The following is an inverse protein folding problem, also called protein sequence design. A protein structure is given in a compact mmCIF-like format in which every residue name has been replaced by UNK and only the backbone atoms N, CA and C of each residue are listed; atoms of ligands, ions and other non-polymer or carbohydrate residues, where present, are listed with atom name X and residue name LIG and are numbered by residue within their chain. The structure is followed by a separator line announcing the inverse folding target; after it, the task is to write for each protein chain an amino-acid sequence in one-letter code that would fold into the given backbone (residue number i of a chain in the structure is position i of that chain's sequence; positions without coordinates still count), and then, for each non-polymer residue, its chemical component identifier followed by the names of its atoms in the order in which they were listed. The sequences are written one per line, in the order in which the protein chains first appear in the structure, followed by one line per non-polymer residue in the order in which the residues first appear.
data_IF_597065796385
#
_entry.id   IF_597065796385
#
_cell.length_a   1.000
_cell.length_b   1.000
_cell.length_c   1.000
_cell.angle_alpha   90.00
_cell.angle_beta   90.00
_cell.angle_gamma   90.00
#
_symmetry.space_group_name_H-M   'P 1'
#
loop_
_entity.id
_entity.type
_entity.pdbx_description
1 polymer ?
#
# COMPACT_ATOMS: atom_id res chain seq x y z
N UNK A 1 -17.87 8.07 19.15
CA UNK A 1 -16.87 7.41 19.01
C UNK A 1 -15.51 7.17 20.61
N UNK A 2 -15.60 6.36 20.72
CA UNK A 2 -14.95 6.03 22.10
C UNK A 2 -13.32 5.67 21.86
N UNK A 3 -12.53 5.98 23.22
CA UNK A 3 -10.98 5.82 22.95
C UNK A 3 -10.64 5.42 24.35
N UNK A 4 -9.72 5.39 24.82
CA UNK A 4 -8.50 4.88 25.80
C UNK A 4 -7.46 5.88 26.19
N UNK A 5 -7.22 6.09 26.99
CA UNK A 5 -5.87 6.87 27.46
C UNK A 5 -5.29 6.55 28.80
N UNK A 6 -4.14 6.01 28.68
CA UNK A 6 -3.25 6.01 29.94
C UNK A 6 -2.08 6.05 30.02
N UNK A 7 -1.65 6.44 31.44
CA UNK A 7 -0.47 6.50 31.43
C UNK A 7 0.39 5.26 32.45
N UNK A 8 1.28 5.18 32.73
CA UNK A 8 1.82 4.10 33.15
C UNK A 8 3.15 4.06 33.38
N UNK A 9 3.88 4.40 34.65
CA UNK A 9 5.00 3.93 34.81
C UNK A 9 5.92 4.01 35.86
N UNK A 10 6.11 2.95 36.69
CA UNK A 10 6.44 2.00 37.91
C UNK A 10 7.40 1.45 37.82
N UNK A 11 8.45 1.36 39.02
CA UNK A 11 8.78 0.12 39.10
C UNK A 11 8.20 -0.98 39.80
N UNK A 12 8.24 -2.22 39.66
CA UNK A 12 7.49 -3.26 40.51
C UNK A 12 8.28 -4.59 40.20
N UNK A 13 7.57 -5.40 41.38
CA UNK A 13 7.69 -6.45 41.43
C UNK A 13 6.81 -7.04 40.27
N UNK A 14 7.07 -7.60 39.30
CA UNK A 14 6.30 -8.42 38.24
C UNK A 14 6.82 -9.62 38.18
N UNK A 15 6.30 -10.43 36.88
CA UNK A 15 6.37 -11.66 36.72
C UNK A 15 7.86 -11.94 36.37
N UNK A 16 8.88 -11.29 36.02
CA UNK A 16 10.15 -10.99 35.72
C UNK A 16 10.84 -10.41 37.36
N UNK A 17 10.67 -10.06 38.43
CA UNK A 17 10.90 -9.80 39.88
C UNK A 17 10.95 -8.32 39.49
N UNK A 18 11.68 -7.20 40.15
CA UNK A 18 11.74 -6.01 40.02
C UNK A 18 12.26 -5.31 38.80
N UNK A 19 11.60 -4.52 38.11
CA UNK A 19 11.83 -4.14 36.70
C UNK A 19 10.64 -3.05 36.30
N UNK A 20 11.12 -1.51 36.05
CA UNK A 20 10.43 -0.93 35.38
C UNK A 20 9.46 -1.40 34.32
N UNK A 21 7.88 -0.99 34.49
CA UNK A 21 7.16 -1.06 33.47
C UNK A 21 6.99 -0.47 33.08
N UNK A 22 6.60 0.16 31.95
CA UNK A 22 5.78 1.76 31.47
C UNK A 22 5.49 1.39 29.62
N UNK A 23 5.01 2.36 29.28
CA UNK A 23 5.08 2.79 27.47
C UNK A 23 6.21 3.90 26.94
N UNK A 24 7.63 3.21 27.17
CA UNK A 24 7.91 4.27 26.57
C UNK A 24 8.32 4.38 25.21
N UNK A 25 8.20 3.25 24.19
CA UNK A 25 7.20 2.67 23.18
C UNK A 25 5.85 3.11 23.75
N UNK A 26 5.20 3.88 22.84
CA UNK A 26 3.46 4.21 23.48
C UNK A 26 3.39 2.91 22.66
N UNK A 27 1.57 2.99 23.14
CA UNK A 27 0.59 2.38 22.18
C UNK A 27 0.01 3.44 21.62
N UNK A 28 -0.08 3.57 20.45
CA UNK A 28 -0.88 4.58 19.27
C UNK A 28 -1.69 3.86 18.64
N UNK A 29 -3.20 4.12 19.18
CA UNK A 29 -4.19 3.28 18.23
C UNK A 29 -4.72 4.05 17.51
N UNK A 30 -5.42 3.71 16.28
CA UNK A 30 -6.36 3.92 15.51
C UNK A 30 -7.20 2.66 14.61
N UNK A 31 -8.71 3.12 14.60
CA UNK A 31 -9.81 2.31 14.74
C UNK A 31 -11.13 3.39 14.17
N UNK A 32 -11.77 2.22 13.50
CA UNK A 32 -12.97 2.76 13.22
C UNK A 32 -14.36 1.71 12.51
N UNK A 33 -15.14 2.30 12.13
CA UNK A 33 -16.34 1.54 11.29
C UNK A 33 -16.99 2.06 10.02
N UNK A 34 -17.45 1.51 9.29
CA UNK A 34 -17.74 2.19 7.54
C UNK A 34 -18.99 1.05 7.31
N UNK A 35 -19.43 1.85 6.02
CA UNK A 35 -20.32 1.07 5.65
C UNK A 35 -19.95 0.45 4.42
N UNK A 36 -20.58 -0.93 3.61
CA UNK A 36 -20.42 -1.69 2.75
C UNK A 36 -21.88 -2.17 2.11
N UNK A 37 -21.84 -2.17 1.09
CA UNK A 37 -22.79 -2.57 -0.18
C UNK A 37 -22.91 -4.47 0.30
N UNK A 38 -23.82 -5.17 0.25
CA UNK A 38 -23.16 -6.42 0.53
C UNK A 38 -23.05 -7.27 -0.72
N UNK A 39 -22.89 -6.81 -2.34
CA UNK A 39 -22.35 -7.48 -3.35
C UNK A 39 -20.96 -6.86 -3.26
N UNK A 40 -20.49 -5.75 -2.53
CA UNK A 40 -19.17 -5.30 -2.38
C UNK A 40 -18.44 -6.00 -1.27
N UNK A 41 -19.01 -6.87 -0.52
CA UNK A 41 -18.16 -7.43 0.52
C UNK A 41 -17.14 -8.73 0.27
N UNK A 42 -17.31 -9.28 -1.13
CA UNK A 42 -16.76 -10.57 -1.39
C UNK A 42 -15.82 -9.79 -2.67
N UNK A 43 -13.89 -10.10 -2.61
CA UNK A 43 -13.51 -9.46 -3.72
C UNK A 43 -13.72 -10.29 -5.08
N UNK A 44 -13.78 -9.32 -5.73
CA UNK A 44 -14.12 -9.93 -7.79
C UNK A 44 -13.02 -11.05 -7.67
N UNK A 45 -12.99 -11.35 -8.91
CA UNK A 45 -11.74 -12.13 -9.22
C UNK A 45 -11.35 -11.27 -10.34
N UNK A 46 -9.25 -11.43 -10.79
CA UNK A 46 -8.75 -10.31 -11.38
C UNK A 46 -8.39 -11.14 -12.83
N UNK A 47 -9.20 -10.85 -13.25
CA UNK A 47 -9.65 -11.28 -15.21
C UNK A 47 -7.55 -11.00 -15.59
N UNK A 48 -7.70 -11.76 -16.70
CA UNK A 48 -6.28 -12.20 -16.93
C UNK A 48 -6.16 -10.56 -18.14
N UNK A 49 -5.09 -10.03 -17.98
CA UNK A 49 -4.73 -8.29 -18.55
C UNK A 49 -6.14 -7.16 -18.31
N UNK A 50 -5.89 -7.37 -16.68
CA UNK A 50 -6.66 -6.53 -15.73
C UNK A 50 -5.84 -5.52 -15.44
N UNK A 51 -6.29 -4.36 -15.82
CA UNK A 51 -4.67 -3.49 -15.53
C UNK A 51 -4.64 -2.96 -13.86
N UNK A 52 -3.06 -2.98 -13.48
CA UNK A 52 -3.28 -2.92 -11.91
C UNK A 52 -3.13 -1.53 -11.88
N UNK A 53 -2.95 -0.96 -11.39
CA UNK A 53 -3.60 0.86 -10.89
C UNK A 53 -2.64 0.87 -9.72
N UNK A 54 -1.91 2.27 -9.49
CA UNK A 54 -1.65 2.52 -8.38
C UNK A 54 -3.13 3.77 -8.07
N UNK A 55 -3.53 4.19 -6.80
CA UNK A 55 -4.66 5.01 -6.89
C UNK A 55 -4.27 5.64 -5.36
N UNK A 56 -3.82 7.28 -6.10
CA UNK A 56 -3.10 8.39 -4.80
C UNK A 56 -1.78 8.77 -5.07
N UNK A 57 -1.50 9.48 -4.07
CA UNK A 57 -0.01 10.32 -4.10
C UNK A 57 0.95 9.83 -4.59
N UNK A 58 2.40 10.76 -5.16
CA UNK A 58 3.37 10.05 -5.88
C UNK A 58 4.20 9.88 -4.68
N UNK A 59 5.11 9.11 -5.04
CA UNK A 59 5.99 8.13 -3.98
C UNK A 59 7.24 9.30 -3.99
N UNK A 60 8.14 8.92 -2.75
CA UNK A 60 8.85 9.60 -2.52
C UNK A 60 10.31 8.68 -1.76
N UNK A 61 10.88 8.86 -1.09
CA UNK A 61 11.60 7.92 -0.45
C UNK A 61 11.34 8.15 1.03
N UNK A 62 10.47 7.46 1.93
CA UNK A 62 9.51 7.76 3.29
C UNK A 62 9.81 6.73 4.04
N UNK A 63 9.90 6.16 4.73
CA UNK A 63 9.45 4.72 5.53
C UNK A 63 10.14 3.78 4.94
N UNK A 64 11.43 3.77 3.94
CA UNK A 64 12.02 2.45 3.54
C UNK A 64 12.11 1.61 4.85
N UNK A 65 11.77 0.56 4.84
CA UNK A 65 11.78 -0.50 5.72
C UNK A 65 11.67 -0.21 7.16
N UNK A 66 10.36 0.30 7.26
CA UNK A 66 9.65 0.78 8.42
C UNK A 66 9.46 -0.64 9.03
N UNK A 67 8.43 -1.59 8.34
CA UNK A 67 8.02 -3.12 9.14
C UNK A 67 9.68 -3.31 9.91
N UNK A 68 10.93 -3.77 9.35
CA UNK A 68 11.97 -4.36 9.74
C UNK A 68 11.52 -3.46 10.92
N UNK A 69 12.07 -2.41 10.71
CA UNK A 69 12.56 -1.29 12.02
C UNK A 69 11.32 -0.91 13.14
N UNK A 70 9.95 -1.67 12.60
CA UNK A 70 9.25 -1.92 13.63
C UNK A 70 9.09 -2.97 14.75
N UNK A 71 9.87 -4.05 13.93
CA UNK A 71 9.95 -5.31 14.54
C UNK A 71 11.19 -5.52 15.97
N UNK A 72 11.87 -3.82 15.56
CA UNK A 72 12.58 -3.83 16.67
C UNK A 72 12.60 -3.54 18.51
N UNK A 73 13.21 -3.55 19.09
CA UNK A 73 13.37 -2.74 20.59
C UNK A 73 13.62 -1.32 20.43
N UNK A 74 13.06 -0.29 20.62
CA UNK A 74 13.36 1.26 21.12
C UNK A 74 15.00 1.59 22.03
N UNK A 75 15.68 2.28 21.19
CA UNK A 75 16.54 2.99 22.23
C UNK A 75 18.11 2.64 21.77
N UNK A 76 18.33 1.60 20.69
CA UNK A 76 19.37 1.69 20.02
C UNK A 76 19.78 1.54 18.70
N UNK A 77 19.32 2.89 18.11
CA UNK A 77 18.91 3.25 16.91
C UNK A 77 20.18 3.86 16.21
N UNK A 78 20.54 3.79 15.09
CA UNK A 78 21.61 4.70 14.24
C UNK A 78 20.46 5.65 13.78
N UNK A 79 21.41 6.84 13.75
CA UNK A 79 21.00 7.98 12.79
C UNK A 79 19.49 7.82 11.65
N UNK A 80 20.00 7.18 10.77
CA UNK A 80 19.65 6.67 9.55
C UNK A 80 18.03 5.88 9.58
N UNK A 81 18.11 5.21 10.71
CA UNK A 81 17.20 4.59 11.08
C UNK A 81 15.97 5.55 11.72
N UNK A 82 16.64 6.40 12.33
CA UNK A 82 15.69 7.19 12.86
C UNK A 82 14.75 8.41 11.45
N UNK A 83 15.57 8.72 10.80
CA UNK A 83 14.95 9.43 9.51
C UNK A 83 14.16 8.33 8.81
N UNK A 84 14.39 6.89 8.73
CA UNK A 84 13.58 5.75 7.83
C UNK A 84 12.50 5.61 8.58
N UNK A 85 12.25 5.95 10.01
CA UNK A 85 10.58 6.23 10.76
C UNK A 85 9.86 7.52 10.58
N UNK A 86 10.48 8.38 10.20
CA UNK A 86 9.56 9.42 10.18
C UNK A 86 9.09 9.27 8.65
N UNK A 87 7.44 9.23 9.05
CA UNK A 87 5.99 9.07 8.26
C UNK A 87 5.82 10.51 7.82
N UNK A 88 4.84 10.82 6.84
CA UNK A 88 4.12 12.27 6.14
C UNK A 88 2.98 11.80 5.56
N UNK A 89 1.93 12.46 6.60
CA UNK A 89 0.68 12.80 6.53
C UNK A 89 0.45 13.70 5.30
N UNK A 90 -0.44 13.45 4.21
CA UNK A 90 -1.51 14.04 3.42
C UNK A 90 -3.05 13.73 3.25
N UNK A 91 -3.73 14.23 4.48
CA UNK A 91 -5.14 13.60 4.60
C UNK A 91 -5.89 13.57 3.32
N UNK A 92 -5.79 15.34 2.63
CA UNK A 92 -6.80 15.67 1.41
C UNK A 92 -6.08 14.87 0.22
N UNK A 93 -5.20 14.25 0.47
CA UNK A 93 -4.90 13.61 -0.64
C UNK A 93 -5.63 11.79 -0.61
N UNK A 94 -6.14 11.38 0.67
CA UNK A 94 -6.64 10.23 0.88
C UNK A 94 -8.34 10.79 0.74
N UNK A 95 -8.81 11.65 1.17
CA UNK A 95 -9.84 12.31 0.76
C UNK A 95 -10.36 12.20 -0.72
N UNK A 96 -9.32 12.92 -1.89
CA UNK A 96 -10.02 12.71 -3.15
C UNK A 96 -9.60 11.30 -3.36
N UNK A 97 -9.07 10.28 -2.84
CA UNK A 97 -9.20 8.67 -3.80
C UNK A 97 -10.07 8.22 -2.78
N UNK A 98 -10.93 8.24 -1.76
CA UNK A 98 -12.06 8.06 -1.05
C UNK A 98 -13.23 8.28 -1.72
N UNK A 99 -13.48 9.90 -2.37
CA UNK A 99 -14.22 10.12 -3.45
C UNK A 99 -14.11 9.30 -4.64
N UNK A 100 -13.25 9.28 -5.04
CA UNK A 100 -13.61 7.99 -6.19
C UNK A 100 -14.14 6.83 -5.82
N UNK A 101 -13.40 5.94 -4.65
CA UNK A 101 -13.61 4.92 -4.13
C UNK A 101 -15.33 4.94 -3.75
N UNK A 102 -15.89 6.16 -3.44
CA UNK A 102 -17.18 6.39 -3.30
C UNK A 102 -17.97 6.39 -4.43
N UNK A 103 -17.52 6.83 -5.81
CA UNK A 103 -17.99 7.23 -7.00
C UNK A 103 -18.16 5.32 -7.77
N UNK A 104 -16.62 4.63 -7.64
CA UNK A 104 -17.28 3.19 -8.16
C UNK A 104 -18.11 2.80 -7.48
N UNK A 105 -18.08 2.37 -5.98
CA UNK A 105 -19.34 1.73 -5.37
C UNK A 105 -20.25 2.18 -5.44
N UNK A 106 -20.51 3.39 -5.24
CA UNK A 106 -21.90 3.92 -5.83
C UNK A 106 -22.63 3.29 -7.02
N UNK A 107 -21.97 2.99 -7.90
CA UNK A 107 -22.72 2.77 -9.31
C UNK A 107 -22.94 0.90 -9.23
N UNK A 108 -22.60 0.28 -8.20
CA UNK A 108 -23.32 -0.66 -7.67
C UNK A 108 -23.08 -2.06 -8.43
N UNK A 109 -23.83 -2.44 -9.67
CA UNK A 109 -23.54 -3.63 -10.83
C UNK A 109 -22.43 -3.35 -11.55
N UNK A 110 -22.22 -1.95 -11.97
CA UNK A 110 -21.19 -1.16 -12.58
C UNK A 110 -20.10 -1.18 -12.02
N UNK A 111 -19.63 -1.23 -10.96
CA UNK A 111 -18.54 -0.72 -9.98
C UNK A 111 -17.20 -1.85 -10.71
N UNK A 112 -16.20 -0.70 -11.31
CA UNK A 112 -14.96 -1.12 -11.93
C UNK A 112 -14.47 -1.70 -11.52
N UNK A 113 -14.31 -1.56 -9.97
CA UNK A 113 -13.27 -2.22 -9.16
C UNK A 113 -13.35 -4.09 -9.05
N UNK A 114 -12.82 -4.44 -9.61
CA UNK A 114 -12.36 -6.35 -9.40
C UNK A 114 -11.88 -6.42 -7.90
N UNK A 115 -10.78 -5.91 -7.73
CA UNK A 115 -9.97 -6.08 -6.57
C UNK A 115 -9.00 -4.52 -6.14
N UNK A 116 -9.48 -4.58 -4.33
CA UNK A 116 -8.66 -3.23 -4.06
C UNK A 116 -7.95 -3.43 -2.77
N UNK A 117 -6.75 -3.01 -2.44
CA UNK A 117 -5.95 -3.30 -1.90
C UNK A 117 -5.55 -2.11 -0.79
N UNK A 118 -5.11 -1.72 0.75
CA UNK A 118 -3.96 -0.35 0.76
C UNK A 118 -2.34 -0.74 0.66
N UNK A 119 -1.76 0.20 0.92
CA UNK A 119 -0.14 -0.05 0.56
C UNK A 119 -0.36 0.61 2.13
N UNK A 120 0.78 -0.35 2.97
CA UNK A 120 1.30 -0.02 3.83
C UNK A 120 2.54 0.11 4.15
N UNK A 121 3.26 -1.18 4.86
CA UNK A 121 4.86 -1.47 5.27
C UNK A 121 4.81 -2.66 3.83
N UNK A 122 6.53 -2.08 3.46
CA UNK A 122 6.56 -2.63 2.17
C UNK A 122 6.40 -2.41 1.32
N UNK A 123 5.64 -0.94 1.41
CA UNK A 123 5.31 -0.33 0.34
C UNK A 123 4.13 -1.12 -1.36
N UNK A 124 4.68 -0.87 -2.06
CA UNK A 124 3.70 -1.23 -3.55
C UNK A 124 4.73 -2.88 -3.32
N UNK A 125 6.02 -3.65 -3.37
CA UNK A 125 6.54 -4.48 -2.67
C UNK A 125 5.59 -5.75 -1.89
N UNK A 126 4.72 -4.68 -1.03
CA UNK A 126 3.94 -5.90 -0.53
C UNK A 126 2.47 -6.11 -0.97
N UNK A 127 2.09 -4.34 -1.04
CA UNK A 127 0.61 -4.85 -1.57
C UNK A 127 0.36 -5.25 -2.66
N UNK A 128 1.22 -5.02 -4.30
CA UNK A 128 0.87 -5.47 -5.63
C UNK A 128 1.27 -7.24 -5.52
N UNK A 129 1.85 -7.45 -5.12
CA UNK A 129 2.12 -9.44 -4.84
C UNK A 129 0.85 -9.69 -4.26
N UNK A 130 0.44 -9.28 -3.37
CA UNK A 130 -0.85 -9.78 -2.43
C UNK A 130 -1.91 -9.59 -3.11
N UNK A 131 -2.00 -8.46 -3.73
CA UNK A 131 -3.66 -8.07 -4.42
C UNK A 131 -3.27 -9.14 -6.05
N UNK A 132 -2.00 -9.55 -6.62
CA UNK A 132 -2.16 -10.34 -8.09
C UNK A 132 -2.41 -12.04 -7.44
N UNK A 133 -1.90 -11.92 -5.67
CA UNK A 133 -1.76 -13.44 -5.68
C UNK A 133 -2.65 -13.76 -5.33
N UNK A 134 -3.74 -12.97 -4.46
CA UNK A 134 -5.05 -13.15 -4.24
C UNK A 134 -6.00 -13.34 -5.05
N UNK A 135 -6.15 -12.93 -6.06
CA UNK A 135 -6.73 -13.05 -7.44
C UNK A 135 -5.83 -14.93 -8.36
N UNK A 136 -5.61 -15.12 -7.80
CA UNK A 136 -4.78 -16.48 -8.16
C UNK A 136 -3.52 -15.81 -9.83
N UNK A 137 -3.37 -14.88 -9.60
CA UNK A 137 -2.52 -14.36 -10.89
C UNK A 137 -0.85 -13.99 -10.50
N UNK A 138 -0.24 -13.64 -11.94
CA UNK A 138 0.66 -13.19 -11.36
C UNK A 138 0.66 -11.50 -12.05
N UNK A 139 1.78 -10.71 -12.18
CA UNK A 139 1.41 -9.33 -12.44
C UNK A 139 3.31 -8.92 -13.51
N UNK A 140 2.93 -8.18 -14.45
CA UNK A 140 3.64 -7.84 -15.04
C UNK A 140 3.67 -6.22 -14.98
N UNK A 141 4.85 -5.65 -14.22
CA UNK A 141 5.11 -3.99 -14.28
C UNK A 141 6.04 -3.44 -14.60
N UNK A 142 6.02 -2.27 -14.80
CA UNK A 142 6.46 -0.62 -15.14
C UNK A 142 6.83 -0.16 -14.11
N UNK A 143 8.07 0.13 -14.04
CA UNK A 143 8.61 0.79 -12.97
C UNK A 143 8.29 2.08 -13.22
N UNK A 144 8.58 2.79 -14.02
CA UNK A 144 8.87 3.93 -14.69
C UNK A 144 7.37 4.62 -15.26
N UNK A 145 6.08 3.63 -15.04
CA UNK A 145 4.91 4.27 -15.10
C UNK A 145 4.15 4.31 -13.35
N UNK A 146 4.98 4.88 -12.84
CA UNK A 146 4.76 5.06 -10.73
C UNK A 146 5.28 6.45 -10.86
N UNK A 147 3.90 7.36 -10.29
CA UNK A 147 4.25 8.44 -10.37
C UNK A 147 5.00 9.01 -8.54
N UNK A 148 6.26 9.35 -9.21
CA UNK A 148 7.28 9.81 -8.55
C UNK A 148 7.62 11.15 -8.36
N UNK A 149 7.96 11.90 -7.21
CA UNK A 149 8.25 13.33 -6.86
C UNK A 149 9.46 13.29 -6.82
N UNK A 150 10.09 12.21 -6.23
CA UNK A 150 11.79 12.23 -6.40
C UNK A 150 12.52 11.01 -7.49
N UNK A 151 12.46 11.83 -7.94
CA UNK A 151 13.34 11.15 -9.54
C UNK A 151 14.76 10.63 -9.57
N UNK A 152 15.30 10.96 -8.30
CA UNK A 152 16.56 10.43 -8.11
C UNK A 152 16.64 8.98 -7.68
N UNK A 153 15.29 8.74 -6.90
CA UNK A 153 15.00 6.88 -6.24
C UNK A 153 15.41 6.11 -6.60
N UNK A 154 16.18 4.99 -6.75
CA UNK A 154 16.41 3.83 -6.81
C UNK A 154 15.20 2.98 -7.11
N UNK A 155 15.59 1.78 -8.09
CA UNK A 155 14.60 0.75 -8.56
C UNK A 155 13.52 0.14 -6.88
N UNK A 156 14.46 0.12 -5.91
CA UNK A 156 14.19 -0.81 -4.80
C UNK A 156 13.42 0.65 -3.90
N UNK A 157 13.77 1.98 -3.83
CA UNK A 157 13.32 2.87 -2.97
C UNK A 157 11.56 2.88 -3.64
N UNK A 158 11.56 3.50 -4.75
CA UNK A 158 10.22 3.44 -5.64
C UNK A 158 9.13 2.63 -5.31
N UNK A 159 10.05 1.37 -5.33
CA UNK A 159 9.52 -0.38 -5.28
C UNK A 159 8.39 -0.10 -3.46
N UNK A 160 9.65 -0.15 -2.89
CA UNK A 160 9.59 -0.31 -0.81
C UNK A 160 9.54 0.63 -0.21
N UNK A 161 9.46 1.99 -0.41
CA UNK A 161 8.90 3.14 0.12
C UNK A 161 7.34 2.56 0.19
N UNK A 162 7.44 3.07 1.64
CA UNK A 162 6.03 3.31 2.45
C UNK A 162 5.38 4.59 2.54
N UNK A 163 5.28 5.60 1.51
CA UNK A 163 4.96 6.76 0.86
C UNK A 163 3.48 6.22 1.39
N UNK A 164 2.60 7.43 2.00
CA UNK A 164 0.95 7.22 2.20
C UNK A 164 -0.15 7.64 1.56
N UNK A 165 -0.89 7.33 1.69
CA UNK A 165 -2.49 7.34 0.67
C UNK A 165 -2.34 7.04 -0.28
N UNK A 166 -1.92 5.85 -0.58
CA UNK A 166 -1.90 4.99 -1.47
C UNK A 166 -2.70 3.58 -1.81
N UNK A 167 -3.22 3.20 -2.52
CA UNK A 167 -4.14 1.75 -2.63
C UNK A 167 -3.91 1.28 -3.79
N UNK A 168 -3.66 -0.16 -4.30
CA UNK A 168 -3.82 -0.56 -5.29
C UNK A 168 -5.10 -1.25 -5.85
N UNK A 169 -5.05 -1.43 -6.86
CA UNK A 169 -6.54 -2.02 -7.28
C UNK A 169 -6.32 -2.52 -8.84
N UNK A 170 -7.43 -3.65 -9.19
CA UNK A 170 -7.36 -4.21 -9.90
C UNK A 170 -8.82 -3.37 -10.95
N UNK A 171 -8.69 -2.89 -12.50
CA UNK A 171 -10.06 -2.85 -12.99
C UNK A 171 -9.81 -3.26 -14.56
N UNK A 172 -10.91 -3.65 -15.07
CA UNK A 172 -10.96 -4.26 -16.50
C UNK A 172 -10.36 -3.40 -17.58
N UNK A 173 -9.74 -3.74 -18.61
CA UNK A 173 -9.34 -2.87 -19.41
C UNK A 173 -10.62 -1.84 -19.94
N UNK A 174 -11.40 -2.19 -19.93
CA UNK A 174 -12.51 -2.10 -21.29
C UNK A 174 -13.07 -0.72 -20.20
N UNK A 175 -13.07 -0.69 -18.67
CA UNK A 175 -13.85 -0.07 -17.30
C UNK A 175 -12.52 1.14 -17.72
N UNK A 176 -11.16 0.73 -17.35
CA UNK A 176 -10.49 2.36 -17.78
C UNK A 176 -10.56 3.60 -18.16
N UNK A 177 -11.41 3.79 -19.17
CA UNK A 177 -12.05 5.37 -19.48
C UNK A 177 -12.80 5.88 -18.39
N UNK A 178 -13.79 4.87 -17.81
CA UNK A 178 -15.15 5.05 -16.77
C UNK A 178 -14.07 5.69 -15.87
N UNK A 179 -12.90 4.79 -14.95
CA UNK A 179 -12.16 5.22 -14.17
C UNK A 179 -11.01 6.25 -14.16
N UNK A 180 -10.80 6.47 -15.29
CA UNK A 180 -10.15 7.65 -15.79
C UNK A 180 -10.99 9.12 -15.31
N UNK A 181 -12.53 9.03 -15.42
CA UNK A 181 -13.38 10.27 -15.57
C UNK A 181 -13.41 10.16 -14.41
N UNK A 182 -13.62 9.44 -13.52
CA UNK A 182 -14.05 9.85 -12.19
C UNK A 182 -12.54 9.70 -11.52
N UNK A 183 -11.52 9.61 -11.78
CA UNK A 183 -10.18 9.88 -10.97
C UNK A 183 -9.90 11.48 -11.72
N UNK A 184 -10.54 11.57 -12.69
CA UNK A 184 -10.12 13.21 -12.97
C UNK A 184 -10.87 14.55 -12.51
N UNK A 185 -12.36 14.11 -12.31
CA UNK A 185 -13.29 14.70 -11.65
C UNK A 185 -13.14 14.54 -10.06
N UNK A 186 -12.60 14.37 -9.12
CA UNK A 186 -11.84 14.01 -7.91
C UNK A 186 -10.41 14.52 -8.09
N UNK A 187 -10.04 15.01 -9.18
CA UNK A 187 -8.74 15.01 -9.10
C UNK A 187 -7.83 14.31 -8.42
N UNK A 188 -7.83 13.03 -8.57
CA UNK A 188 -7.08 12.22 -7.22
C UNK A 188 -6.10 11.73 -8.38
N UNK A 189 -5.07 11.30 -8.25
CA UNK A 189 -3.78 11.03 -9.34
C UNK A 189 -4.01 9.24 -8.98
N UNK A 190 -3.71 8.60 -10.42
CA UNK A 190 -3.44 7.64 -10.34
C UNK A 190 -2.67 7.37 -11.41
N UNK A 191 -1.91 6.14 -11.58
CA UNK A 191 -1.58 5.59 -12.71
C UNK A 191 -1.49 3.75 -12.65
N UNK A 192 -1.82 3.42 -14.52
CA UNK A 192 -1.69 2.25 -14.77
C UNK A 192 0.03 1.97 -14.36
N UNK A 193 0.24 0.80 -13.74
CA UNK A 193 1.94 0.84 -13.53
C UNK A 193 1.79 -1.40 -14.16
N UNK A 194 0.76 -1.70 -14.52
CA UNK A 194 1.31 -2.95 -14.72
C UNK A 194 -0.21 -3.43 -15.42
N UNK A 195 -0.05 -4.90 -15.92
CA UNK A 195 -1.48 -5.67 -16.67
C UNK A 195 -1.27 -7.14 -15.40
N UNK A 196 -2.39 -7.54 -14.68
CA UNK A 196 -2.10 -9.30 -14.53
C UNK A 196 -2.19 -10.19 -15.53
N UNK A 197 -1.55 -11.16 -14.91
CA UNK A 197 -0.86 -12.31 -16.12
C UNK A 197 -1.43 -13.60 -15.30
N UNK A 198 -2.17 -14.79 -16.36
CA UNK A 198 -2.11 -15.81 -16.33
C UNK A 198 -1.07 -16.63 -15.52
N UNK A 199 0.30 -16.61 -15.61
CA UNK A 199 1.14 -16.76 -15.17
C UNK A 199 1.21 -16.10 -13.71
N UNK A 200 1.72 -16.90 -13.10
CA UNK A 200 2.27 -16.58 -11.60
C UNK A 200 3.57 -16.06 -11.46
N UNK A 201 3.69 -15.28 -11.94
CA UNK A 201 5.19 -14.44 -12.04
C UNK A 201 4.99 -13.23 -11.62
N UNK A 202 5.76 -12.56 -11.22
CA UNK A 202 5.91 -10.98 -10.77
C UNK A 202 7.35 -10.58 -11.48
N UNK A 203 6.80 -9.78 -13.00
CA UNK A 203 7.74 -9.40 -12.89
C UNK A 203 8.16 -7.63 -13.10
N UNK A 204 8.96 -6.97 -12.87
CA UNK A 204 9.19 -5.52 -12.67
C UNK A 204 10.05 -5.02 -14.03
N UNK A 205 9.91 -4.05 -15.00
CA UNK A 205 10.72 -3.91 -15.93
C UNK A 205 11.17 -1.98 -15.58
N UNK A 206 12.25 -1.78 -16.21
CA UNK A 206 12.46 -0.03 -16.00
C UNK A 206 13.15 0.23 -17.08
N UNK A 207 12.59 0.60 -17.96
CA UNK A 207 12.46 1.28 -19.40
C UNK A 207 13.93 2.72 -19.17
N UNK A 208 13.81 3.10 -18.17
CA UNK A 208 15.31 3.84 -17.92
C UNK A 208 16.49 3.76 -17.95
N UNK A 209 16.85 2.13 -17.51
CA UNK A 209 17.74 1.33 -17.31
C UNK A 209 18.20 0.86 -18.41
N UNK A 210 16.85 0.12 -19.14
CA UNK A 210 16.46 -0.88 -20.00
C UNK A 210 16.92 -2.42 -19.53
N UNK A 211 16.46 -2.99 -18.20
CA UNK A 211 16.44 -4.01 -17.47
C UNK A 211 15.44 -4.22 -16.12
N UNK A 212 15.44 -5.21 -16.01
CA UNK A 212 14.67 -5.68 -15.53
C UNK A 212 14.71 -6.02 -14.02
N UNK A 213 14.27 -4.94 -12.74
CA UNK A 213 14.75 -5.19 -11.30
C UNK A 213 14.08 -6.48 -10.65
N UNK A 214 12.98 -7.28 -11.12
CA UNK A 214 12.50 -8.23 -10.55
C UNK A 214 11.96 -9.10 -11.38
N UNK A 215 12.31 -10.35 -11.44
CA UNK A 215 12.00 -11.43 -12.18
C UNK A 215 11.90 -12.71 -11.56
N UNK A 216 10.88 -12.81 -10.57
CA UNK A 216 10.40 -13.96 -9.49
C UNK A 216 9.72 -14.48 -9.67
N UNK A 217 9.10 -15.69 -9.67
CA UNK A 217 7.77 -16.49 -9.70
C UNK A 217 7.36 -16.50 -7.98
N UNK A 218 5.98 -16.61 -7.88
CA UNK A 218 5.28 -15.60 -6.68
C UNK A 218 5.44 -16.89 -5.71
N UNK A 219 5.66 -17.84 -6.02
CA UNK A 219 5.53 -19.59 -4.59
C UNK A 219 7.17 -18.70 -4.06
N UNK A 220 8.25 -18.90 -5.18
CA UNK A 220 9.54 -18.07 -4.43
C UNK A 220 9.47 -17.21 -3.99
N UNK A 221 8.50 -15.87 -4.16
CA UNK A 221 8.54 -14.58 -3.72
C UNK A 221 7.78 -14.55 -1.55
N UNK A 222 6.57 -15.73 -2.10
CA UNK A 222 5.62 -15.23 -0.91
C UNK A 222 5.92 -16.96 0.34
N UNK A 223 6.57 -17.71 -0.24
CA UNK A 223 6.68 -18.66 0.21
C UNK A 223 6.36 -20.10 0.00
#
# INVERSE_FOLDING_TARGET
MNGYFRTYEEKVNSHNGEELRGYHKPIMLAGGIGNIRADHVQKGEIVIGAKLIVLGGPAMNIGLGGGAASSMASGQSDADLDFASVQRDNPEMERRCQEVIDRCWQLGDANPILFIHDVGAGGLSNAMPELVSDGGRGGKFELRDILSDEPGMSPLEIWCNESQERYVLAVAADQLPLFDELCKRERAPYAVIGEATEEQHLSLNDRHFDNQPIDLPLDVLLG
#
